data_IF_377635642078
#
_entry.id   IF_377635642078
#
_cell.length_a   1.000
_cell.length_b   1.000
_cell.length_c   1.000
_cell.angle_alpha   90.00
_cell.angle_beta   90.00
_cell.angle_gamma   90.00
#
_symmetry.space_group_name_H-M   'P 1'
#
loop_
_entity.id
_entity.type
_entity.pdbx_description
1 polymer ?
#
# COMPACT_ATOMS: atom_id res chain seq x y z
N UNK A 1 -0.07 -31.13 13.12
CA UNK A 1 0.19 -29.26 13.43
C UNK A 1 -2.01 -29.50 13.69
N UNK A 2 -1.90 -28.84 14.86
CA UNK A 2 -3.11 -28.34 15.31
C UNK A 2 -3.95 -27.69 14.36
N UNK A 3 -5.07 -27.80 13.77
CA UNK A 3 -5.76 -26.92 12.90
C UNK A 3 -6.22 -25.66 14.08
N UNK A 4 -5.95 -24.51 13.55
CA UNK A 4 -6.65 -23.29 14.83
C UNK A 4 -8.23 -23.03 13.78
N UNK A 5 -9.07 -22.63 14.09
CA UNK A 5 -10.76 -22.62 13.82
C UNK A 5 -10.86 -21.02 14.22
N UNK A 6 -10.58 -20.32 12.79
CA UNK A 6 -11.13 -18.57 13.56
C UNK A 6 -12.31 -18.43 13.16
N UNK A 7 -12.86 -18.00 13.90
CA UNK A 7 -14.89 -17.24 13.65
C UNK A 7 -14.30 -15.63 14.13
N UNK A 8 -14.69 -15.17 12.73
CA UNK A 8 -14.85 -13.53 12.40
C UNK A 8 -16.10 -13.68 12.18
N UNK A 9 -16.66 -12.43 12.82
CA UNK A 9 -18.20 -11.34 13.26
C UNK A 9 -18.01 -10.07 12.47
N UNK A 10 -18.47 -10.27 11.02
CA UNK A 10 -19.09 -9.07 10.54
C UNK A 10 -19.92 -8.03 10.47
N UNK A 11 -20.34 -6.88 10.35
CA UNK A 11 -21.15 -6.17 10.74
C UNK A 11 -21.30 -5.84 9.41
N UNK A 12 -22.93 -5.58 8.98
CA UNK A 12 -23.24 -4.65 7.35
C UNK A 12 -24.49 -3.98 8.07
N UNK A 13 -24.29 -3.06 7.15
CA UNK A 13 -25.86 -2.45 7.24
C UNK A 13 -26.33 -2.73 6.16
N UNK A 14 -26.31 -3.65 5.21
CA UNK A 14 -26.48 -4.42 3.80
C UNK A 14 -26.29 -5.83 4.00
N UNK A 15 -27.55 -6.51 3.67
CA UNK A 15 -27.33 -8.09 3.57
C UNK A 15 -26.48 -8.58 2.14
N UNK A 16 -25.76 -8.89 2.57
CA UNK A 16 -24.57 -9.28 1.61
C UNK A 16 -24.45 -10.77 1.78
N UNK A 17 -24.36 -12.06 0.66
CA UNK A 17 -24.67 -13.19 0.25
C UNK A 17 -22.89 -13.35 0.41
N UNK A 18 -21.86 -12.39 -0.25
CA UNK A 18 -20.65 -13.02 -0.45
C UNK A 18 -20.20 -11.78 0.30
N UNK A 19 -20.09 -11.32 1.66
CA UNK A 19 -19.52 -10.22 2.29
C UNK A 19 -18.13 -10.49 2.78
N UNK A 20 -18.31 -11.70 3.58
CA UNK A 20 -16.88 -12.11 3.75
C UNK A 20 -15.87 -12.58 2.64
N UNK A 21 -16.04 -12.82 1.59
CA UNK A 21 -14.56 -12.97 0.63
C UNK A 21 -14.34 -11.27 0.47
N UNK A 22 -15.33 -10.41 0.04
CA UNK A 22 -14.96 -9.22 0.02
C UNK A 22 -14.67 -8.60 0.73
N UNK A 23 -14.46 -8.73 1.91
CA UNK A 23 -13.80 -7.73 3.44
C UNK A 23 -12.50 -9.24 3.34
N UNK A 24 -12.54 -10.08 3.25
CA UNK A 24 -11.20 -10.90 3.22
C UNK A 24 -10.09 -10.23 1.94
N UNK A 25 -10.36 -10.22 0.68
CA UNK A 25 -9.78 -9.53 -0.02
C UNK A 25 -9.35 -8.09 -0.05
N UNK A 26 -10.42 -7.27 0.78
CA UNK A 26 -10.27 -5.61 0.86
C UNK A 26 -9.13 -5.82 1.73
N UNK A 27 -9.10 -6.79 3.38
CA UNK A 27 -8.04 -6.66 4.25
C UNK A 27 -6.75 -7.39 3.47
N UNK A 28 -6.57 -8.20 2.62
CA UNK A 28 -5.46 -8.68 2.38
C UNK A 28 -4.54 -7.72 1.00
N UNK A 29 -6.01 -7.20 0.51
CA UNK A 29 -4.99 -5.85 0.04
C UNK A 29 -5.01 -4.52 0.77
N UNK A 30 -5.19 -4.37 1.99
CA UNK A 30 -4.99 -3.32 2.88
C UNK A 30 -3.80 -3.35 3.70
N UNK A 31 -3.52 -4.76 3.87
CA UNK A 31 -2.76 -5.60 5.01
C UNK A 31 -1.04 -5.29 4.09
N UNK A 32 -1.30 -5.75 2.37
CA UNK A 32 -0.05 -5.35 1.60
C UNK A 32 -0.01 -4.12 2.04
N UNK A 33 -0.05 -2.97 1.69
CA UNK A 33 -0.38 -1.58 1.28
C UNK A 33 0.72 -1.05 2.75
N UNK A 34 -0.82 -1.23 3.80
CA UNK A 34 -0.11 -0.84 4.86
C UNK A 34 1.23 -0.30 5.56
N UNK A 35 1.93 -1.65 5.69
CA UNK A 35 2.86 -1.25 6.51
C UNK A 35 3.80 -0.38 5.55
N UNK A 36 4.06 -0.71 4.31
CA UNK A 36 4.75 0.55 3.22
C UNK A 36 4.46 1.69 3.59
N UNK A 37 3.11 1.88 3.71
CA UNK A 37 2.66 3.50 3.84
C UNK A 37 3.33 3.99 5.07
N UNK A 38 3.22 3.48 6.43
CA UNK A 38 3.45 3.68 7.84
C UNK A 38 5.24 3.76 7.45
N UNK A 39 5.33 2.61 7.00
CA UNK A 39 7.32 2.89 7.51
C UNK A 39 7.85 3.66 6.48
N UNK A 40 7.41 3.81 5.19
CA UNK A 40 8.30 4.18 3.81
C UNK A 40 7.56 6.03 3.42
N UNK A 41 6.41 5.94 3.83
CA UNK A 41 5.56 6.90 3.45
C UNK A 41 5.78 7.93 4.44
N UNK A 42 6.13 7.47 5.88
CA UNK A 42 6.03 7.97 7.11
C UNK A 42 4.43 8.41 7.48
N UNK A 43 3.62 7.60 6.97
CA UNK A 43 2.26 8.30 7.25
C UNK A 43 1.69 8.43 8.64
N UNK A 44 1.95 8.00 9.78
CA UNK A 44 2.02 8.11 11.15
C UNK A 44 2.81 9.20 11.76
N UNK A 45 3.57 9.62 10.92
CA UNK A 45 4.89 10.84 11.59
C UNK A 45 3.91 12.04 10.88
N UNK A 46 2.81 11.92 9.53
CA UNK A 46 2.20 12.81 9.31
C UNK A 46 2.57 14.17 9.96
N UNK A 47 2.57 15.16 10.18
CA UNK A 47 1.94 16.48 10.67
C UNK A 47 1.16 17.26 9.89
N UNK A 48 0.50 17.01 8.72
CA UNK A 48 -0.22 16.99 7.58
C UNK A 48 -1.87 16.80 8.24
N UNK A 49 -2.23 18.05 9.09
CA UNK A 49 -3.39 18.07 9.83
C UNK A 49 -4.73 18.83 8.66
N UNK A 50 -4.38 19.58 7.40
CA UNK A 50 -5.52 19.94 6.64
C UNK A 50 -5.66 18.81 5.34
N UNK A 51 -6.69 18.27 5.91
CA UNK A 51 -7.35 17.40 4.46
C UNK A 51 -6.71 16.11 4.40
N UNK A 52 -5.86 15.20 5.58
CA UNK A 52 -5.03 13.84 5.45
C UNK A 52 -5.66 13.39 4.65
N UNK A 53 -6.75 13.16 4.15
CA UNK A 53 -6.98 12.14 3.49
C UNK A 53 -6.40 12.10 1.77
N UNK A 54 -6.31 13.45 1.50
CA UNK A 54 -5.52 13.70 -0.07
C UNK A 54 -4.33 13.25 0.24
N UNK A 55 -3.11 13.32 0.90
CA UNK A 55 -1.95 12.55 1.21
C UNK A 55 -2.13 11.34 1.26
N UNK A 56 -3.13 10.86 2.39
CA UNK A 56 -3.36 9.58 2.14
C UNK A 56 -3.55 8.63 0.79
N UNK A 57 -4.23 9.35 -0.32
CA UNK A 57 -4.63 9.07 -1.13
C UNK A 57 -3.32 9.14 -2.60
N UNK A 58 -2.37 10.30 -2.02
CA UNK A 58 -1.33 10.55 -2.64
C UNK A 58 -0.31 9.69 -2.64
N UNK A 59 -0.13 9.39 -1.57
CA UNK A 59 0.84 7.96 -1.25
C UNK A 59 0.53 6.70 -1.61
N UNK A 60 -1.19 6.60 -1.39
CA UNK A 60 -1.81 5.05 -2.59
C UNK A 60 -1.30 4.97 -3.62
N UNK A 61 -1.29 6.33 -4.32
CA UNK A 61 -0.89 6.42 -5.50
C UNK A 61 0.38 6.38 -5.86
N UNK A 62 1.45 7.04 -5.23
CA UNK A 62 2.60 6.42 -5.50
C UNK A 62 2.94 5.25 -5.39
N UNK A 63 2.44 4.41 -4.69
CA UNK A 63 2.68 3.07 -4.16
C UNK A 63 2.04 2.51 -5.03
N UNK A 64 1.15 2.59 -5.90
CA UNK A 64 0.33 1.90 -6.83
C UNK A 64 1.20 1.85 -8.12
N UNK A 65 2.38 2.93 -8.49
CA UNK A 65 2.95 3.15 -9.52
C UNK A 65 4.30 2.95 -9.60
N UNK A 66 4.55 3.30 -8.13
CA UNK A 66 5.65 1.90 -7.79
C UNK A 66 5.62 0.30 -8.27
N UNK A 67 4.49 0.30 -7.45
CA UNK A 67 4.30 -1.64 -7.84
C UNK A 67 4.03 -1.87 -9.44
N UNK A 68 2.96 -1.42 -10.17
CA UNK A 68 2.93 -1.33 -11.86
C UNK A 68 4.01 -1.26 -12.36
N UNK A 69 5.59 -0.45 -12.21
CA UNK A 69 6.42 -0.73 -12.63
C UNK A 69 8.10 -2.01 -11.99
N UNK A 70 7.24 -2.66 -11.42
CA UNK A 70 8.03 -3.46 -10.50
C UNK A 70 8.74 -3.41 -9.46
N UNK A 71 9.09 -2.43 -8.64
CA UNK A 71 9.99 -1.74 -7.50
C UNK A 71 9.74 -3.19 -6.48
N UNK A 72 10.98 -3.67 -6.23
CA UNK A 72 11.51 -4.23 -5.18
C UNK A 72 11.62 -4.02 -3.61
N UNK A 73 12.03 -2.46 -3.92
CA UNK A 73 12.26 -1.82 -2.82
C UNK A 73 11.77 -0.30 -2.59
N UNK A 74 10.99 -0.24 -2.09
CA UNK A 74 9.99 1.36 -2.21
C UNK A 74 10.80 2.43 -1.80
N UNK A 75 11.22 2.04 -0.54
CA UNK A 75 11.90 3.94 0.47
C UNK A 75 13.53 3.87 -0.69
N UNK A 76 13.89 2.64 -1.45
CA UNK A 76 14.83 3.26 -1.97
C UNK A 76 14.34 4.08 -3.62
N UNK A 77 13.16 3.51 -4.33
CA UNK A 77 12.81 4.44 -5.11
C UNK A 77 11.93 5.71 -4.83
N UNK A 78 11.76 5.32 -3.77
CA UNK A 78 11.13 6.91 -3.12
C UNK A 78 12.75 8.03 -2.72
N UNK A 79 13.81 7.68 -2.74
CA UNK A 79 14.80 8.25 -2.49
C UNK A 79 15.06 9.18 -4.23
N UNK A 80 15.51 7.86 -5.17
CA UNK A 80 15.75 8.49 -5.92
C UNK A 80 14.90 9.36 -6.82
N UNK A 81 13.56 9.21 -6.59
CA UNK A 81 12.20 9.92 -7.47
C UNK A 81 12.26 11.05 -6.29
N UNK A 82 12.38 11.32 -4.91
CA UNK A 82 13.07 12.84 -4.73
C UNK A 82 13.96 13.15 -4.91
N UNK A 83 15.39 12.80 -5.39
CA UNK A 83 16.53 13.73 -5.72
C UNK A 83 16.43 13.78 -7.17
N UNK A 84 15.58 13.11 -8.53
CA UNK A 84 15.26 13.38 -9.82
C UNK A 84 14.15 13.27 -9.91
N UNK A 85 13.32 14.43 -9.55
CA UNK A 85 11.71 14.33 -10.12
C UNK A 85 11.63 14.45 -11.63
N UNK A 86 12.86 14.28 -12.05
CA UNK A 86 12.49 14.51 -13.91
C UNK A 86 12.61 13.47 -14.67
N UNK A 87 13.20 12.56 -14.57
CA UNK A 87 13.66 11.03 -14.92
C UNK A 87 12.00 10.29 -15.36
N UNK A 88 12.46 10.44 -16.83
CA UNK A 88 11.35 9.49 -17.37
C UNK A 88 11.62 8.19 -17.16
N UNK A 89 10.83 7.46 -16.10
CA UNK A 89 10.62 5.92 -16.11
C UNK A 89 11.56 5.38 -16.72
N UNK A 90 12.65 5.14 -16.36
CA UNK A 90 13.91 4.00 -17.36
C UNK A 90 13.70 2.71 -15.94
N UNK A 91 13.02 1.98 -16.73
CA UNK A 91 12.62 1.01 -16.67
C UNK A 91 14.02 -0.29 -16.11
N UNK A 92 13.51 -0.70 -15.65
CA UNK A 92 14.77 -1.67 -14.39
C UNK A 92 16.21 -1.54 -15.24
N UNK A 93 16.94 -0.73 -13.95
CA UNK A 93 18.30 -2.00 -13.98
C UNK A 93 17.94 -3.54 -13.43
N UNK A 94 17.75 -4.32 -14.72
CA UNK A 94 18.20 -5.66 -14.13
C UNK A 94 19.35 -5.83 -14.86
N UNK A 95 20.25 -6.01 -13.34
CA UNK A 95 21.97 -6.11 -13.91
C UNK A 95 22.48 -4.78 -13.22
N UNK A 96 23.33 -5.24 -11.79
CA UNK A 96 24.47 -4.92 -11.44
C UNK A 96 25.31 -5.27 -10.21
N UNK A 97 25.32 -6.81 -10.24
CA UNK A 97 26.11 -7.54 -9.33
C UNK A 97 25.13 -7.81 -7.91
#
# INVERSE_FOLDING_TARGET
MAKTNETSLYASQIMLTAAGDAIRCHWDIENRCRHVREVSFFEDHSSIRTKPGHFARFRTFALNIMRANGTANVGRELYINALNPITPWHIGSHDEN
#
